data_IF_125214597731
#
_entry.id   IF_125214597731
#
_cell.length_a   1.000
_cell.length_b   1.000
_cell.length_c   1.000
_cell.angle_alpha   90.00
_cell.angle_beta   90.00
_cell.angle_gamma   90.00
#
_symmetry.space_group_name_H-M   'P 1'
#
loop_
_entity.id
_entity.type
_entity.pdbx_description
1 polymer ?
#
# COMPACT_ATOMS: atom_id res chain seq x y z
N UNK A 1 -39.08 -58.73 29.48
CA UNK A 1 -37.42 -58.50 29.44
C UNK A 1 -37.25 -57.72 27.87
N UNK A 2 -38.16 -57.63 27.32
CA UNK A 2 -38.06 -56.68 26.01
C UNK A 2 -38.21 -55.18 25.83
N UNK A 3 -39.25 -55.09 26.55
CA UNK A 3 -40.16 -53.87 27.19
C UNK A 3 -38.62 -53.12 27.98
N UNK A 4 -38.28 -53.41 29.04
CA UNK A 4 -37.05 -52.65 29.73
C UNK A 4 -35.51 -52.60 29.06
N UNK A 5 -35.61 -53.43 27.92
CA UNK A 5 -34.21 -52.94 27.25
C UNK A 5 -34.14 -51.92 26.10
N UNK A 6 -35.76 -51.74 25.46
CA UNK A 6 -36.15 -50.77 24.78
C UNK A 6 -36.12 -49.20 25.47
N UNK A 7 -36.71 -49.13 26.37
CA UNK A 7 -37.03 -48.11 27.46
C UNK A 7 -35.64 -47.67 27.89
N UNK A 8 -34.20 -48.11 28.10
CA UNK A 8 -33.52 -48.11 28.33
C UNK A 8 -32.46 -47.51 27.10
N UNK A 9 -32.97 -48.49 26.43
CA UNK A 9 -31.63 -47.52 24.95
C UNK A 9 -32.50 -46.14 24.33
N UNK A 10 -33.91 -45.73 24.16
CA UNK A 10 -34.09 -45.07 24.23
C UNK A 10 -34.26 -43.46 25.51
N UNK A 11 -33.74 -44.01 26.49
CA UNK A 11 -33.56 -43.36 27.46
C UNK A 11 -31.98 -42.59 27.31
N UNK A 12 -30.81 -43.71 26.78
CA UNK A 12 -29.79 -42.92 26.12
C UNK A 12 -29.65 -42.46 25.20
N UNK A 13 -30.64 -42.59 24.02
CA UNK A 13 -30.76 -41.43 22.56
C UNK A 13 -30.91 -40.35 23.38
N UNK A 14 -31.70 -40.14 24.04
CA UNK A 14 -32.80 -39.11 24.75
C UNK A 14 -31.30 -38.44 25.44
N UNK A 15 -30.77 -38.75 26.22
CA UNK A 15 -29.87 -37.94 26.90
C UNK A 15 -28.66 -37.57 25.92
N UNK A 16 -28.40 -38.50 25.04
CA UNK A 16 -27.38 -38.37 23.84
C UNK A 16 -27.69 -36.92 22.95
N UNK A 17 -29.17 -36.78 22.95
CA UNK A 17 -29.72 -35.57 21.78
C UNK A 17 -29.78 -34.36 22.99
N UNK A 18 -30.11 -34.62 24.25
CA UNK A 18 -29.84 -33.17 25.44
C UNK A 18 -28.62 -32.73 25.38
N UNK A 19 -27.67 -33.59 25.51
CA UNK A 19 -26.52 -33.30 25.35
C UNK A 19 -25.66 -32.51 24.27
N UNK A 20 -25.78 -33.02 23.02
CA UNK A 20 -26.06 -32.47 21.91
C UNK A 20 -26.31 -31.08 21.46
N UNK A 21 -27.62 -30.89 21.53
CA UNK A 21 -28.66 -29.80 21.88
C UNK A 21 -27.46 -28.47 22.79
N UNK A 22 -27.58 -28.89 24.31
CA UNK A 22 -26.72 -27.82 25.36
C UNK A 22 -25.49 -27.38 24.64
N UNK A 23 -24.75 -28.53 23.76
CA UNK A 23 -23.60 -28.12 23.42
C UNK A 23 -24.12 -27.04 22.54
N UNK A 24 -24.94 -27.22 21.23
CA UNK A 24 -25.31 -26.48 20.32
C UNK A 24 -25.49 -25.12 20.90
N UNK A 25 -26.59 -24.89 21.65
CA UNK A 25 -27.20 -23.75 22.36
C UNK A 25 -26.01 -22.92 22.82
N UNK A 26 -25.11 -23.75 23.66
CA UNK A 26 -23.60 -23.14 24.06
C UNK A 26 -22.55 -22.15 23.02
N UNK A 27 -22.91 -23.13 22.18
CA UNK A 27 -22.23 -22.39 20.92
C UNK A 27 -22.47 -21.45 20.30
N UNK A 28 -23.71 -21.46 20.14
CA UNK A 28 -24.68 -20.53 19.39
C UNK A 28 -24.67 -19.35 20.42
N UNK A 29 -24.81 -19.50 22.09
CA UNK A 29 -25.01 -18.29 22.64
C UNK A 29 -23.74 -17.58 22.91
N UNK A 30 -22.48 -17.90 22.23
CA UNK A 30 -21.11 -18.12 22.41
C UNK A 30 -21.14 -17.01 21.53
N UNK A 31 -21.11 -16.82 20.04
CA UNK A 31 -21.64 -15.90 18.76
C UNK A 31 -22.45 -14.83 19.01
N UNK A 32 -23.76 -15.41 20.00
CA UNK A 32 -24.27 -13.92 20.41
C UNK A 32 -24.12 -12.80 21.28
N UNK A 33 -23.18 -13.79 22.00
CA UNK A 33 -22.42 -12.65 22.99
C UNK A 33 -21.06 -12.10 22.23
N UNK A 34 -20.62 -12.27 21.53
CA UNK A 34 -19.66 -11.87 20.62
C UNK A 34 -20.23 -10.69 20.07
N UNK A 35 -21.34 -10.92 19.22
CA UNK A 35 -22.24 -10.03 18.17
C UNK A 35 -23.01 -9.21 18.88
N UNK A 36 -23.00 -9.05 20.11
CA UNK A 36 -24.13 -8.04 20.74
C UNK A 36 -22.83 -7.09 20.93
N UNK A 37 -21.54 -7.14 20.78
CA UNK A 37 -19.88 -6.22 21.27
C UNK A 37 -20.17 -5.38 19.87
N UNK A 38 -20.74 -5.54 18.92
CA UNK A 38 -20.36 -5.39 17.27
C UNK A 38 -21.32 -4.58 17.07
N UNK A 39 -20.72 -3.53 16.08
CA UNK A 39 -22.58 -2.23 15.72
C UNK A 39 -23.01 -3.53 14.43
N UNK A 40 -24.11 -2.47 14.84
CA UNK A 40 -25.26 -3.09 13.97
C UNK A 40 -25.14 -3.30 12.48
N UNK A 41 -25.75 -3.99 11.23
CA UNK A 41 -25.47 -3.96 10.18
C UNK A 41 -25.07 -2.33 9.24
N UNK A 42 -26.27 -2.21 9.68
CA UNK A 42 -26.40 -0.51 8.94
C UNK A 42 -25.35 0.62 9.76
N UNK A 43 -25.01 -0.02 10.81
CA UNK A 43 -24.11 1.27 11.51
C UNK A 43 -22.25 1.04 11.34
N UNK A 44 -22.09 -0.06 10.73
CA UNK A 44 -20.82 -0.73 10.31
C UNK A 44 -19.51 0.53 9.57
N UNK A 45 -20.35 1.38 8.78
CA UNK A 45 -19.83 1.95 7.94
C UNK A 45 -19.33 3.40 8.47
N UNK A 46 -20.20 3.50 10.04
CA UNK A 46 -19.96 4.73 10.60
C UNK A 46 -18.95 4.45 11.88
N UNK A 47 -19.28 3.30 12.78
CA UNK A 47 -19.03 2.96 13.82
C UNK A 47 -18.04 1.60 14.28
N UNK A 48 -17.86 1.16 13.06
CA UNK A 48 -16.65 -0.14 13.07
C UNK A 48 -15.17 0.71 12.37
N UNK A 49 -14.28 0.45 13.55
CA UNK A 49 -12.65 0.69 13.10
C UNK A 49 -12.18 0.07 13.70
N UNK A 50 -10.62 -0.12 13.31
CA UNK A 50 -9.41 -0.73 13.26
C UNK A 50 -9.25 -1.44 14.84
N UNK A 51 -9.84 -0.65 15.63
CA UNK A 51 -9.72 -1.06 17.36
C UNK A 51 -10.20 -2.20 17.31
N UNK A 52 -11.41 -2.71 16.55
CA UNK A 52 -12.74 -3.28 16.72
C UNK A 52 -12.09 -4.57 16.04
N UNK A 53 -10.89 -4.93 15.75
CA UNK A 53 -10.16 -6.18 15.20
C UNK A 53 -10.31 -7.22 15.61
N UNK A 54 -9.87 -7.06 16.90
CA UNK A 54 -9.99 -8.04 18.39
C UNK A 54 -11.36 -8.34 18.35
N UNK A 55 -12.37 -7.37 18.42
CA UNK A 55 -14.02 -8.47 18.47
C UNK A 55 -14.27 -9.27 17.05
N UNK A 56 -14.50 -8.29 16.25
CA UNK A 56 -14.68 -9.30 14.83
C UNK A 56 -13.87 -10.21 14.92
N UNK A 57 -12.18 -10.45 14.97
CA UNK A 57 -12.32 -12.02 14.78
C UNK A 57 -12.28 -12.71 16.05
N UNK A 58 -12.54 -12.64 17.20
CA UNK A 58 -13.14 -13.07 17.99
C UNK A 58 -14.76 -14.11 17.45
N UNK A 59 -15.27 -12.96 16.92
CA UNK A 59 -17.12 -13.59 16.71
C UNK A 59 -17.00 -14.09 15.35
N UNK A 60 -15.73 -14.06 14.78
CA UNK A 60 -15.48 -14.97 13.27
C UNK A 60 -14.69 -16.39 13.52
N UNK A 61 -14.03 -16.51 14.60
CA UNK A 61 -13.44 -17.64 14.86
C UNK A 61 -14.50 -18.52 16.19
N UNK A 62 -15.50 -17.76 16.19
CA UNK A 62 -17.13 -18.51 17.19
C UNK A 62 -17.83 -18.62 15.90
N UNK A 63 -18.20 -17.56 15.07
CA UNK A 63 -19.06 -18.15 14.25
C UNK A 63 -19.01 -18.92 13.17
N UNK A 64 -17.26 -18.64 12.22
CA UNK A 64 -17.25 -19.74 11.43
C UNK A 64 -17.16 -21.49 11.20
N UNK A 65 -16.75 -22.35 12.99
CA UNK A 65 -17.02 -23.38 13.14
C UNK A 65 -18.70 -24.26 13.07
N UNK A 66 -19.31 -23.26 13.38
CA UNK A 66 -20.88 -23.56 13.10
C UNK A 66 -21.28 -24.00 12.32
N UNK A 67 -22.25 -25.36 12.73
CA UNK A 67 -22.35 -26.37 11.34
C UNK A 67 -23.77 -25.56 11.23
N UNK A 68 -24.54 -26.03 9.96
CA UNK A 68 -25.94 -25.57 9.05
C UNK A 68 -26.79 -25.30 10.25
N UNK A 69 -26.75 -26.77 11.35
CA UNK A 69 -28.19 -26.98 11.88
C UNK A 69 -27.86 -25.47 13.29
N UNK A 70 -26.58 -25.02 13.34
CA UNK A 70 -26.24 -24.58 14.42
C UNK A 70 -26.41 -23.02 14.47
N UNK A 71 -26.58 -23.11 12.63
CA UNK A 71 -26.74 -21.57 12.17
C UNK A 71 -28.13 -21.37 11.71
N UNK A 72 -28.93 -21.99 12.27
CA UNK A 72 -30.31 -21.88 12.32
C UNK A 72 -31.06 -21.54 13.29
N UNK A 73 -30.65 -21.23 14.77
CA UNK A 73 -31.38 -20.47 15.97
C UNK A 73 -30.18 -19.24 15.69
N UNK A 74 -29.48 -18.81 15.01
CA UNK A 74 -29.07 -17.37 14.94
C UNK A 74 -30.04 -16.60 13.81
N UNK A 75 -30.44 -15.11 13.91
CA UNK A 75 -31.23 -14.53 13.36
C UNK A 75 -30.72 -13.99 12.20
N UNK A 76 -31.69 -13.86 11.12
CA UNK A 76 -31.28 -13.08 10.03
C UNK A 76 -30.49 -11.77 10.54
N UNK A 77 -30.59 -10.92 11.08
CA UNK A 77 -30.41 -9.86 11.38
C UNK A 77 -28.81 -9.92 12.06
N UNK A 78 -28.60 -11.55 13.08
CA UNK A 78 -27.09 -12.19 13.27
C UNK A 78 -26.43 -12.51 12.04
N UNK A 79 -26.75 -12.94 11.10
CA UNK A 79 -25.79 -13.04 10.32
C UNK A 79 -25.67 -12.12 9.64
N UNK A 80 -26.08 -11.17 8.83
CA UNK A 80 -26.35 -9.75 8.53
C UNK A 80 -25.01 -9.00 9.20
N UNK A 81 -25.50 -9.13 10.55
CA UNK A 81 -24.47 -8.34 10.98
C UNK A 81 -23.27 -9.04 11.10
N UNK A 82 -22.66 -10.10 11.69
CA UNK A 82 -22.02 -10.70 11.56
C UNK A 82 -20.64 -10.69 9.72
N UNK A 83 -21.57 -10.83 8.92
CA UNK A 83 -20.88 -10.62 7.89
C UNK A 83 -20.73 -9.16 7.00
N UNK A 84 -22.11 -7.94 7.65
CA UNK A 84 -21.41 -6.80 7.46
C UNK A 84 -19.95 -6.10 7.99
N UNK A 85 -20.14 -6.52 9.69
CA UNK A 85 -18.99 -6.42 10.32
C UNK A 85 -17.29 -7.13 9.62
N UNK A 86 -17.41 -8.52 9.82
CA UNK A 86 -16.38 -8.87 9.04
C UNK A 86 -16.15 -8.31 7.69
N UNK A 87 -16.62 -8.07 6.52
CA UNK A 87 -16.55 -7.24 5.04
C UNK A 87 -15.47 -5.71 5.43
N UNK A 88 -16.24 -5.13 6.25
CA UNK A 88 -15.86 -3.91 6.70
C UNK A 88 -14.60 -4.04 7.55
N UNK A 89 -14.43 -4.57 8.41
CA UNK A 89 -13.27 -4.85 8.95
C UNK A 89 -11.96 -5.48 8.02
N UNK A 90 -12.04 -6.64 7.36
CA UNK A 90 -11.25 -6.31 5.77
C UNK A 90 -11.07 -5.11 4.90
N UNK A 91 -12.12 -4.47 4.56
CA UNK A 91 -11.74 -3.31 4.07
C UNK A 91 -10.99 -2.52 4.71
N UNK A 92 -11.11 -2.55 6.18
CA UNK A 92 -10.16 -1.10 6.90
C UNK A 92 -9.14 -1.95 6.91
N UNK A 93 -8.58 -3.21 7.26
CA UNK A 93 -7.41 -3.30 7.22
C UNK A 93 -6.81 -3.59 5.83
N UNK A 94 -7.44 -3.76 4.72
CA UNK A 94 -6.87 -3.69 3.10
C UNK A 94 -6.25 -2.05 2.96
N UNK A 95 -7.17 -1.24 3.79
CA UNK A 95 -6.96 0.13 3.53
C UNK A 95 -5.34 0.63 4.57
N UNK A 96 -5.33 -0.04 5.77
CA UNK A 96 -4.08 0.50 6.82
C UNK A 96 -3.54 -0.28 5.78
N UNK A 97 -3.24 -1.22 5.04
CA UNK A 97 -2.19 -1.97 4.78
C UNK A 97 -1.98 -1.25 3.06
N UNK A 98 -2.34 -0.64 2.77
CA UNK A 98 -2.17 0.10 1.40
C UNK A 98 -1.34 1.94 2.05
N UNK A 99 -2.37 2.01 3.65
CA UNK A 99 -1.69 3.11 3.65
C UNK A 99 -0.17 3.39 4.35
N UNK A 100 0.25 1.90 4.86
CA UNK A 100 1.53 1.39 5.52
C UNK A 100 2.67 1.50 4.62
N UNK A 101 1.90 0.76 3.13
CA UNK A 101 3.09 0.78 2.19
C UNK A 101 3.45 2.10 1.40
N UNK A 102 2.34 3.07 1.23
CA UNK A 102 2.56 4.28 1.04
C UNK A 102 3.60 4.94 1.59
N UNK A 103 3.23 5.27 2.42
CA UNK A 103 3.92 5.98 3.50
C UNK A 103 5.42 5.06 3.91
N UNK A 104 6.04 4.34 4.19
CA UNK A 104 6.79 3.28 3.81
C UNK A 104 7.77 3.88 2.36
N UNK A 105 6.76 3.75 1.42
CA UNK A 105 7.67 4.26 -0.09
C UNK A 105 8.01 5.47 0.30
N UNK A 106 7.74 6.54 0.46
CA UNK A 106 7.79 7.99 0.93
C UNK A 106 8.63 8.34 1.67
N UNK A 107 8.84 7.57 2.65
CA UNK A 107 9.76 7.79 3.64
C UNK A 107 11.12 7.22 3.38
N UNK A 108 10.89 6.27 1.89
CA UNK A 108 11.95 5.99 1.45
C UNK A 108 12.95 6.78 1.01
N UNK A 109 11.98 7.80 0.17
CA UNK A 109 12.84 8.73 -0.72
C UNK A 109 13.65 10.09 0.32
N UNK A 110 14.54 10.48 -0.37
CA UNK A 110 15.65 11.50 -0.17
C UNK A 110 14.93 12.85 -0.40
N UNK A 111 15.02 13.73 0.55
CA UNK A 111 14.81 14.89 0.47
C UNK A 111 14.94 15.47 -0.64
N UNK A 112 14.36 16.65 -1.03
CA UNK A 112 14.44 17.36 -2.33
C UNK A 112 15.89 17.45 -3.09
N UNK A 113 16.15 18.28 -2.11
CA UNK A 113 17.77 18.61 -2.23
C UNK A 113 19.06 17.51 -2.33
N UNK A 114 18.47 16.39 -2.09
CA UNK A 114 19.82 15.24 -2.46
C UNK A 114 19.24 14.07 -3.57
N UNK A 115 17.72 14.28 -3.62
CA UNK A 115 17.17 12.86 -4.96
C UNK A 115 18.63 13.43 -6.09
N UNK A 116 18.58 12.82 -7.19
CA UNK A 116 19.09 11.91 -7.60
C UNK A 116 18.71 10.94 -8.97
N UNK A 117 19.17 10.79 -10.14
CA UNK A 117 18.81 9.79 -11.21
C UNK A 117 18.54 8.64 -10.56
N UNK A 118 19.55 7.75 -10.50
CA UNK A 118 19.41 7.07 -9.38
C UNK A 118 18.39 6.18 -8.18
N UNK A 119 17.58 7.77 -8.28
CA UNK A 119 16.12 7.48 -7.08
C UNK A 119 14.62 7.30 -8.33
N UNK A 120 15.26 7.58 -9.11
CA UNK A 120 13.77 7.08 -10.16
C UNK A 120 13.04 5.78 -9.52
N UNK A 121 13.37 4.40 -9.45
CA UNK A 121 12.91 3.38 -9.27
C UNK A 121 12.19 4.28 -7.70
N UNK A 122 12.80 4.62 -7.09
CA UNK A 122 12.30 4.48 -5.10
C UNK A 122 11.07 5.96 -5.77
N UNK A 123 11.18 6.75 -6.45
CA UNK A 123 10.24 7.50 -6.91
C UNK A 123 8.60 7.45 -7.47
N UNK A 124 9.42 6.16 -8.10
CA UNK A 124 7.99 5.09 -9.18
C UNK A 124 7.58 4.16 -7.97
N UNK A 125 8.09 3.50 -7.63
CA UNK A 125 7.15 3.01 -6.40
C UNK A 125 6.67 3.84 -5.00
N UNK A 126 6.33 4.68 -4.50
CA UNK A 126 6.06 5.74 -3.86
C UNK A 126 4.92 6.38 -4.75
N UNK A 127 5.30 6.83 -6.16
CA UNK A 127 3.95 7.24 -7.41
C UNK A 127 3.03 6.10 -6.72
N UNK A 128 3.64 5.23 -7.59
CA UNK A 128 2.83 3.42 -7.77
C UNK A 128 1.91 3.52 -6.19
N UNK A 129 2.11 3.37 -5.28
CA UNK A 129 1.74 3.14 -3.77
C UNK A 129 0.58 4.39 -3.49
N UNK A 130 1.02 5.72 -3.60
CA UNK A 130 0.29 6.81 -3.46
C UNK A 130 -0.96 7.00 -4.05
N UNK A 131 -0.89 6.39 -5.31
CA UNK A 131 -2.03 6.63 -6.25
C UNK A 131 -2.91 5.38 -5.67
N UNK A 132 -2.12 4.51 -5.61
CA UNK A 132 -3.45 3.23 -4.90
C UNK A 132 -4.39 3.55 -3.47
N UNK A 133 -3.84 4.75 -2.80
CA UNK A 133 -4.02 4.90 -1.71
C UNK A 133 -5.60 6.05 -2.04
N UNK A 134 -5.30 7.42 -2.86
CA UNK A 134 -5.99 8.23 -3.41
C UNK A 134 -7.03 7.79 -4.12
N UNK A 135 -6.42 6.73 -4.94
CA UNK A 135 -7.78 6.11 -5.93
C UNK A 135 -8.77 5.18 -5.03
N UNK A 136 -8.59 4.80 -3.91
CA UNK A 136 -9.17 3.87 -3.21
C UNK A 136 -10.83 4.73 -2.92
N UNK A 137 -11.99 4.08 -2.86
CA UNK A 137 -13.28 4.47 -2.86
C UNK A 137 -13.54 4.39 -1.22
N UNK A 138 -12.56 3.85 -0.21
CA UNK A 138 -12.89 4.30 1.08
C UNK A 138 -12.33 5.93 1.77
N UNK A 139 -11.76 6.77 0.60
CA UNK A 139 -11.48 8.27 0.69
C UNK A 139 -10.20 7.96 2.22
N UNK A 140 -9.46 6.91 1.70
CA UNK A 140 -7.93 6.81 2.37
C UNK A 140 -6.99 7.90 1.97
N UNK A 141 -6.64 8.29 3.63
CA UNK A 141 -5.91 9.23 3.50
C UNK A 141 -4.19 8.98 3.98
N UNK A 142 -3.24 9.58 3.63
CA UNK A 142 -2.00 9.50 3.76
C UNK A 142 -1.60 10.81 5.07
N UNK A 143 -0.10 10.51 5.78
CA UNK A 143 -0.11 11.71 6.49
C UNK A 143 0.51 12.94 5.51
N UNK A 144 -0.40 13.91 6.01
CA UNK A 144 0.13 15.40 5.33
C UNK A 144 1.30 15.31 4.96
N UNK A 145 1.85 15.46 5.78
CA UNK A 145 3.53 15.92 5.82
C UNK A 145 4.25 14.86 5.20
N UNK A 146 3.58 13.09 5.00
CA UNK A 146 4.47 12.32 4.08
C UNK A 146 4.00 12.97 2.74
N UNK A 147 2.97 13.16 2.55
CA UNK A 147 1.88 13.60 0.97
C UNK A 147 2.96 14.75 0.63
N UNK A 148 3.37 15.91 1.35
CA UNK A 148 4.17 17.20 1.06
C UNK A 148 5.49 16.58 1.18
N UNK A 149 6.22 15.57 1.48
CA UNK A 149 7.39 14.89 0.93
C UNK A 149 7.47 14.38 -0.07
N UNK A 150 6.35 13.89 -0.40
CA UNK A 150 6.22 13.23 -2.08
C UNK A 150 6.24 14.00 -3.23
N UNK A 151 5.54 15.10 -3.03
CA UNK A 151 5.00 16.06 -3.87
C UNK A 151 6.64 17.14 -4.28
N UNK A 152 7.40 17.27 -3.04
CA UNK A 152 8.45 17.89 -3.18
C UNK A 152 9.86 17.73 -3.48
N UNK A 153 9.61 15.77 -3.68
CA UNK A 153 11.08 14.80 -4.47
C UNK A 153 10.61 15.01 -5.63
N UNK A 154 9.35 14.64 -5.17
CA UNK A 154 8.78 14.30 -7.31
C UNK A 154 8.76 15.70 -8.22
N UNK A 155 8.78 16.85 -7.99
CA UNK A 155 8.63 18.07 -7.88
C UNK A 155 10.43 18.45 -8.39
N UNK A 156 11.24 18.58 -7.32
CA UNK A 156 12.69 18.18 -7.28
C UNK A 156 13.36 17.38 -8.41
N UNK A 157 13.12 15.62 -8.50
CA UNK A 157 13.35 15.10 -9.43
C UNK A 157 12.79 15.77 -10.82
N UNK A 158 12.06 16.13 -11.12
CA UNK A 158 11.52 16.35 -12.33
C UNK A 158 11.87 17.73 -13.30
N UNK A 159 12.07 18.23 -11.59
CA UNK A 159 12.96 19.59 -12.46
C UNK A 159 14.53 19.57 -12.56
N UNK A 160 15.53 18.59 -12.17
CA UNK A 160 16.72 18.37 -12.06
C UNK A 160 16.81 17.42 -13.37
N UNK A 161 15.96 16.70 -13.78
CA UNK A 161 15.85 15.88 -14.92
C UNK A 161 15.57 16.51 -16.76
N UNK A 162 14.82 17.96 -16.44
CA UNK A 162 14.54 18.89 -16.99
C UNK A 162 16.17 19.96 -17.28
N UNK A 163 16.01 20.61 -16.11
CA UNK A 163 17.38 21.05 -16.02
C UNK A 163 18.63 20.39 -16.75
N UNK A 164 18.74 19.11 -16.84
CA UNK A 164 19.92 18.15 -18.02
C UNK A 164 19.84 17.92 -18.88
N UNK A 165 18.26 18.15 -19.37
CA UNK A 165 17.66 18.09 -20.69
C UNK A 165 17.91 19.07 -21.42
N UNK A 166 17.65 20.06 -20.42
CA UNK A 166 18.33 21.86 -21.00
C UNK A 166 19.76 21.79 -21.56
N UNK A 167 20.44 21.71 -20.34
CA UNK A 167 21.70 21.32 -20.55
C UNK A 167 22.85 20.42 -22.03
N UNK A 168 21.69 19.47 -22.07
CA UNK A 168 21.86 18.39 -23.16
C UNK A 168 21.82 19.17 -24.66
N UNK A 169 20.69 19.56 -24.52
CA UNK A 169 19.91 20.54 -25.42
C UNK A 169 20.77 22.04 -26.12
N UNK A 170 21.34 22.84 -24.97
CA UNK A 170 22.03 23.91 -25.20
C UNK A 170 23.47 23.76 -25.84
N UNK A 171 23.83 22.63 -24.65
CA UNK A 171 25.80 22.39 -25.03
C UNK A 171 26.05 21.53 -25.25
N UNK A 172 25.52 20.43 -25.64
CA UNK A 172 26.22 18.60 -25.86
C UNK A 172 25.41 18.67 -27.47
N UNK A 173 24.39 19.03 -27.41
CA UNK A 173 24.15 18.38 -28.67
C UNK A 173 25.11 19.88 -29.73
N UNK A 174 25.65 20.87 -29.04
CA UNK A 174 26.41 21.25 -30.32
C UNK A 174 27.91 21.15 -29.98
N UNK A 175 27.96 19.71 -29.73
CA UNK A 175 29.89 18.93 -30.11
C UNK A 175 29.55 18.80 -31.02
N UNK A 176 30.91 18.19 -31.67
CA UNK A 176 30.91 17.35 -32.40
C UNK A 176 30.97 15.89 -32.04
N UNK A 177 29.65 14.74 -33.02
CA UNK A 177 29.85 13.64 -32.93
C UNK A 177 30.54 12.77 -32.24
N UNK A 178 31.93 12.74 -33.15
CA UNK A 178 33.22 12.57 -33.26
C UNK A 178 34.13 13.42 -32.25
N UNK A 179 34.65 13.12 -31.06
CA UNK A 179 35.55 13.99 -30.46
C UNK A 179 36.85 14.19 -31.43
N UNK A 180 36.99 13.03 -32.32
CA UNK A 180 38.32 13.37 -33.14
C UNK A 180 37.94 14.49 -34.07
N UNK A 181 36.89 14.70 -34.38
CA UNK A 181 36.44 15.92 -35.73
C UNK A 181 36.77 17.27 -34.95
N UNK A 182 37.00 17.61 -33.82
CA UNK A 182 37.09 19.05 -33.37
C UNK A 182 37.94 19.78 -34.12
N UNK A 183 37.27 20.61 -34.28
CA UNK A 183 37.92 21.89 -35.14
C UNK A 183 37.71 23.22 -34.80
N UNK A 184 38.11 24.50 -35.14
CA UNK A 184 38.71 25.46 -34.86
C UNK A 184 37.07 26.13 -34.18
N UNK A 185 36.04 25.53 -35.09
CA UNK A 185 34.45 26.08 -34.41
C UNK A 185 33.95 26.11 -33.66
N UNK A 186 34.73 25.02 -33.11
CA UNK A 186 34.24 24.69 -31.55
C UNK A 186 35.10 25.05 -30.68
N UNK A 187 36.19 26.02 -30.66
CA UNK A 187 36.59 26.73 -29.88
C UNK A 187 36.37 27.41 -28.51
N UNK A 188 34.87 27.97 -29.18
CA UNK A 188 33.61 28.50 -27.96
C UNK A 188 33.17 27.29 -27.36
N UNK A 189 32.40 26.74 -28.02
CA UNK A 189 31.37 26.14 -27.28
C UNK A 189 31.91 24.81 -26.52
N UNK A 190 33.27 23.93 -26.53
CA UNK A 190 33.75 23.14 -25.54
C UNK A 190 33.97 23.83 -23.95
N UNK A 191 34.54 24.82 -24.26
CA UNK A 191 35.03 25.83 -22.32
C UNK A 191 33.38 26.11 -21.98
N UNK A 192 32.41 26.35 -23.17
CA UNK A 192 31.11 26.90 -22.62
C UNK A 192 30.08 25.60 -22.46
N UNK A 193 30.35 24.64 -22.94
CA UNK A 193 29.75 23.32 -22.36
C UNK A 193 30.68 22.62 -21.10
N UNK A 194 31.66 22.95 -21.08
CA UNK A 194 32.58 22.81 -19.69
C UNK A 194 31.93 23.52 -18.46
N UNK A 195 32.34 24.97 -18.74
CA UNK A 195 31.62 25.90 -17.94
C UNK A 195 30.19 25.43 -17.05
N UNK A 196 29.13 25.40 -18.05
CA UNK A 196 27.68 25.15 -17.86
C UNK A 196 27.54 23.86 -17.22
N UNK A 197 28.35 22.56 -17.52
CA UNK A 197 28.42 21.60 -16.36
C UNK A 197 29.04 21.62 -15.24
N UNK A 198 29.79 22.34 -15.21
CA UNK A 198 30.29 22.41 -13.67
C UNK A 198 29.73 23.39 -12.77
N UNK A 199 28.54 24.35 -13.38
CA UNK A 199 27.85 25.20 -12.59
C UNK A 199 26.55 24.27 -12.24
N UNK A 200 26.22 23.35 -12.79
CA UNK A 200 25.22 22.71 -12.22
C UNK A 200 25.31 21.84 -11.02
N UNK A 201 24.21 21.86 -10.12
CA UNK A 201 24.30 21.15 -8.81
C UNK A 201 24.46 19.81 -9.22
N UNK A 202 25.40 19.05 -8.24
CA UNK A 202 25.54 17.66 -8.16
C UNK A 202 24.22 16.45 -8.24
N UNK A 203 23.12 17.30 -8.22
CA UNK A 203 21.67 16.38 -8.24
C UNK A 203 21.25 16.50 -9.94
N UNK A 204 21.44 17.72 -10.68
CA UNK A 204 21.46 17.68 -12.09
C UNK A 204 22.66 16.97 -13.03
N UNK A 205 24.22 17.11 -12.32
CA UNK A 205 24.96 16.21 -13.07
C UNK A 205 24.56 14.48 -12.52
N UNK A 206 23.94 14.48 -11.78
CA UNK A 206 23.53 12.82 -11.93
C UNK A 206 22.46 12.29 -12.92
N UNK A 207 21.83 13.29 -13.59
CA UNK A 207 20.98 13.15 -14.81
C UNK A 207 21.86 12.50 -16.16
N UNK A 208 23.16 13.49 -16.11
CA UNK A 208 23.74 13.47 -17.08
C UNK A 208 24.36 12.26 -17.30
N UNK A 209 24.78 11.72 -18.51
CA UNK A 209 25.31 9.99 -18.34
C UNK A 209 26.57 10.44 -18.79
N UNK A 210 27.21 9.43 -17.75
CA UNK A 210 29.16 9.53 -17.75
C UNK A 210 29.73 9.37 -19.04
N UNK A 211 28.75 8.78 -20.28
CA UNK A 211 29.44 8.60 -21.85
C UNK A 211 29.77 9.92 -22.30
N UNK A 212 28.18 10.84 -22.00
CA UNK A 212 28.28 12.12 -22.31
C UNK A 212 28.98 13.26 -21.64
N UNK A 213 29.29 12.84 -20.60
CA UNK A 213 30.81 13.76 -19.53
C UNK A 213 32.42 13.21 -20.20
N UNK A 214 32.41 12.13 -20.25
CA UNK A 214 33.43 11.92 -20.97
C UNK A 214 33.97 12.19 -22.34
N UNK A 215 32.46 12.45 -23.04
CA UNK A 215 32.49 13.00 -24.46
C UNK A 215 32.97 14.42 -24.48
N UNK A 216 32.35 14.87 -23.52
CA UNK A 216 33.19 16.49 -23.09
C UNK A 216 34.22 16.82 -23.22
N UNK A 217 34.81 15.26 -21.93
CA UNK A 217 36.24 15.47 -21.91
C UNK A 217 37.44 15.24 -22.92
N UNK A 218 36.60 14.19 -23.80
CA UNK A 218 37.35 14.27 -25.11
C UNK A 218 37.57 15.34 -26.14
N UNK A 219 36.59 15.83 -26.20
CA UNK A 219 36.45 16.81 -26.93
C UNK A 219 37.35 18.30 -26.17
N UNK A 220 37.53 18.46 -25.09
CA UNK A 220 38.44 19.08 -24.28
C UNK A 220 39.88 18.82 -24.34
N UNK A 221 40.74 18.14 -25.03
CA UNK A 221 42.22 17.72 -25.12
C UNK A 221 42.38 17.32 -26.12
N UNK A 222 41.63 17.15 -27.50
CA UNK A 222 41.76 17.44 -28.46
C UNK A 222 42.07 18.79 -29.44
#
# INVERSE_FOLDING_TARGET
KNGKNLLKTEYKQLTACEKTLKKNEKAVQKVQTLLAKLPAAEDVMTKLSLTDKKNVTAAEKAYNPLTEDQRTFLTEDEHAKMQANSERMQTLIEGETLIKAAEKAIKSLPADTKIKATDSKKLETAQEAYDKVKNSEDGLTIDPKLAEKFETSRTAYYAYQQQAEDFRSEYLDALPKDANAVTAEYETAIPAARTAYKALSKNVQSFIEKAEVSHLRVCEKT
#
